data_IF_528178594720
#
_entry.id   IF_528178594720
#
_cell.length_a   1.000
_cell.length_b   1.000
_cell.length_c   1.000
_cell.angle_alpha   90.00
_cell.angle_beta   90.00
_cell.angle_gamma   90.00
#
_symmetry.space_group_name_H-M   'P 1'
#
loop_
_entity.id
_entity.type
_entity.pdbx_description
1 polymer ?
#
# COMPACT_ATOMS: atom_id res chain seq x y z
N UNK A 1 71.22 25.62 -21.10
CA UNK A 1 72.03 25.40 -19.62
C UNK A 1 71.12 24.68 -18.73
N UNK A 2 71.23 23.91 -18.42
CA UNK A 2 71.73 23.38 -16.65
C UNK A 2 70.53 24.03 -15.75
N UNK A 3 70.27 23.13 -15.02
CA UNK A 3 70.67 22.19 -13.77
C UNK A 3 69.25 21.46 -13.48
N UNK A 4 68.54 20.01 -13.85
CA UNK A 4 69.13 19.06 -12.58
C UNK A 4 69.01 19.41 -11.19
N UNK A 5 67.74 18.38 -10.59
CA UNK A 5 67.83 17.93 -8.86
C UNK A 5 66.99 17.24 -8.37
N UNK A 6 66.33 15.79 -8.61
CA UNK A 6 66.70 14.53 -8.33
C UNK A 6 66.32 14.25 -6.38
N UNK A 7 65.69 13.68 -6.10
CA UNK A 7 65.92 13.19 -4.75
C UNK A 7 64.08 13.36 -3.79
N UNK A 8 63.43 12.52 -3.69
CA UNK A 8 63.61 11.01 -2.68
C UNK A 8 62.40 10.18 -2.73
N UNK A 9 62.36 8.86 -2.94
CA UNK A 9 61.47 8.01 -2.40
C UNK A 9 61.42 7.51 -1.19
N UNK A 10 60.27 7.82 -0.54
CA UNK A 10 59.82 6.79 0.94
C UNK A 10 58.73 6.00 0.28
N UNK A 11 58.88 4.57 0.04
CA UNK A 11 58.04 4.01 0.31
C UNK A 11 57.19 3.70 1.58
N UNK A 12 55.93 3.57 2.16
CA UNK A 12 55.29 2.75 3.01
C UNK A 12 54.36 1.56 2.86
N UNK A 13 54.35 0.50 2.63
CA UNK A 13 53.39 -0.48 2.28
C UNK A 13 52.52 -0.89 3.54
N UNK A 14 51.22 -0.56 3.10
CA UNK A 14 50.27 -1.03 4.39
C UNK A 14 49.46 -2.11 3.54
N UNK A 15 48.76 -3.25 3.96
CA UNK A 15 48.16 -4.04 3.71
C UNK A 15 46.90 -4.12 3.19
N UNK A 16 46.41 -4.55 2.08
CA UNK A 16 44.75 -4.77 1.79
C UNK A 16 44.61 -5.78 2.13
N UNK A 17 43.33 -5.77 3.51
CA UNK A 17 42.76 -6.84 3.41
C UNK A 17 41.56 -6.94 2.67
N UNK A 18 40.97 -7.28 1.58
CA UNK A 18 40.36 -7.46 0.80
C UNK A 18 39.09 -8.02 1.29
N UNK A 19 37.78 -7.24 1.61
CA UNK A 19 36.49 -7.54 2.03
C UNK A 19 35.71 -7.29 1.17
N UNK A 20 35.06 -8.61 0.46
CA UNK A 20 33.69 -8.40 -0.37
C UNK A 20 32.79 -7.95 -0.03
N UNK A 21 32.11 -6.54 -0.15
CA UNK A 21 31.29 -6.40 0.86
C UNK A 21 30.07 -5.78 -0.39
N UNK A 22 29.10 -6.55 -0.87
CA UNK A 22 27.92 -6.45 -1.88
C UNK A 22 27.16 -5.03 -1.12
N UNK A 23 27.00 -4.54 -2.33
CA UNK A 23 26.23 -3.26 -2.39
C UNK A 23 25.05 -3.23 -1.85
N UNK A 24 24.55 -2.59 -1.30
CA UNK A 24 23.56 -2.33 -0.54
C UNK A 24 23.18 -0.81 -1.26
N UNK A 25 22.17 -1.42 -1.81
CA UNK A 25 21.42 -0.11 -2.59
C UNK A 25 19.67 0.47 -1.71
N UNK A 26 20.56 0.95 -0.72
CA UNK A 26 19.69 1.97 0.62
C UNK A 26 19.38 3.38 -0.08
N UNK A 27 18.30 3.60 -0.83
CA UNK A 27 17.61 4.67 -0.80
C UNK A 27 16.73 5.33 -0.03
N UNK A 28 17.01 6.62 1.31
CA UNK A 28 17.11 6.73 2.26
C UNK A 28 15.68 7.04 2.60
N UNK A 29 15.59 6.70 4.32
CA UNK A 29 13.98 7.57 4.45
C UNK A 29 14.68 7.22 5.72
N UNK A 30 15.44 8.15 6.69
CA UNK A 30 15.62 7.84 8.26
C UNK A 30 14.71 8.31 8.65
N UNK A 31 13.89 7.38 10.02
CA UNK A 31 13.30 7.48 10.47
C UNK A 31 14.17 7.31 11.84
N UNK A 32 14.23 8.00 12.81
CA UNK A 32 15.00 7.60 13.64
C UNK A 32 14.22 5.89 14.45
N UNK A 33 15.06 5.12 14.35
CA UNK A 33 14.53 3.93 15.75
C UNK A 33 14.89 4.63 16.98
N UNK A 34 14.07 4.71 17.61
CA UNK A 34 14.51 4.25 19.33
C UNK A 34 14.56 3.52 19.48
N UNK A 35 15.87 2.92 19.70
CA UNK A 35 16.54 1.71 20.60
C UNK A 35 16.01 1.68 21.98
N UNK A 36 15.14 0.95 21.67
CA UNK A 36 14.76 0.30 23.50
C UNK A 36 16.25 -0.58 24.18
N UNK A 37 16.51 -0.44 25.34
CA UNK A 37 17.55 -1.13 25.39
C UNK A 37 16.98 -2.40 26.49
N UNK A 38 16.06 -3.04 25.83
CA UNK A 38 15.96 -4.02 26.19
C UNK A 38 16.20 -5.32 25.76
N UNK A 39 16.94 -6.62 25.27
CA UNK A 39 17.07 -7.79 24.79
C UNK A 39 15.34 -8.00 24.37
N UNK A 40 15.09 -8.10 23.48
CA UNK A 40 14.00 -8.49 22.96
C UNK A 40 14.01 -10.26 22.78
N UNK A 41 12.96 -11.14 23.40
CA UNK A 41 13.36 -12.51 23.54
C UNK A 41 12.92 -12.96 22.61
N UNK A 42 11.93 -12.53 21.69
CA UNK A 42 11.48 -12.69 20.86
C UNK A 42 10.87 -11.76 19.78
N UNK A 43 11.73 -12.14 18.44
CA UNK A 43 11.31 -10.90 17.17
C UNK A 43 10.45 -11.35 16.03
N UNK A 44 9.67 -10.17 16.23
CA UNK A 44 8.10 -11.43 15.05
C UNK A 44 8.77 -10.09 13.70
N UNK A 45 8.67 -10.77 12.26
CA UNK A 45 8.63 -9.97 11.37
C UNK A 45 7.30 -9.77 10.41
N UNK A 46 6.89 -8.57 10.71
CA UNK A 46 5.56 -7.80 9.62
C UNK A 46 5.87 -7.49 8.35
N UNK A 47 5.43 -8.08 7.19
CA UNK A 47 5.44 -7.85 6.05
C UNK A 47 4.21 -7.09 5.61
N UNK A 48 4.39 -5.89 5.20
CA UNK A 48 2.70 -5.21 4.92
C UNK A 48 3.01 -4.45 3.86
N UNK A 49 2.15 -3.49 3.21
CA UNK A 49 2.05 -2.94 2.23
C UNK A 49 2.62 -1.64 2.87
N UNK A 50 2.42 -0.47 1.69
CA UNK A 50 3.40 0.44 2.52
C UNK A 50 2.99 1.55 3.18
N UNK A 51 1.32 1.53 2.43
CA UNK A 51 0.28 2.92 3.27
C UNK A 51 0.21 2.80 5.10
N UNK A 52 -0.11 1.55 5.65
CA UNK A 52 -0.08 1.33 6.87
C UNK A 52 0.70 1.98 7.91
N UNK A 53 2.28 1.94 7.31
CA UNK A 53 3.36 2.06 8.02
C UNK A 53 3.28 3.00 9.31
N UNK A 54 2.65 4.50 9.28
CA UNK A 54 2.15 5.46 9.90
C UNK A 54 1.29 4.96 11.08
N UNK A 55 0.58 3.84 11.16
CA UNK A 55 -0.27 3.14 11.83
C UNK A 55 0.55 2.16 12.95
N UNK A 56 1.05 1.62 12.01
CA UNK A 56 2.25 0.30 12.86
C UNK A 56 3.10 0.72 13.78
N UNK A 57 3.91 2.00 12.91
CA UNK A 57 4.51 2.87 14.45
C UNK A 57 3.83 3.19 15.03
N UNK A 58 2.47 3.25 15.52
CA UNK A 58 1.80 3.14 17.11
C UNK A 58 0.81 2.09 17.60
N UNK A 59 0.87 0.94 16.99
CA UNK A 59 0.63 -0.56 17.25
C UNK A 59 1.59 -1.25 17.75
N UNK A 60 2.53 -1.63 17.07
CA UNK A 60 3.30 -1.79 17.66
C UNK A 60 4.25 -1.32 18.72
N UNK A 61 4.11 -0.24 18.98
CA UNK A 61 4.99 0.05 20.70
C UNK A 61 3.50 0.16 21.40
N UNK A 62 1.85 0.15 20.93
CA UNK A 62 0.82 -0.19 21.99
C UNK A 62 0.63 -1.59 22.25
N UNK A 63 1.25 -2.67 21.44
CA UNK A 63 1.03 -3.95 21.53
C UNK A 63 2.19 -4.16 22.94
N UNK A 64 3.05 -3.86 22.68
CA UNK A 64 5.07 -4.07 23.18
C UNK A 64 4.36 -3.58 24.44
N UNK A 65 3.63 -2.57 24.98
CA UNK A 65 2.98 -2.02 26.13
C UNK A 65 1.86 -3.65 26.58
N UNK A 66 1.54 -4.05 26.09
CA UNK A 66 0.90 -5.01 27.11
C UNK A 66 1.51 -6.42 27.35
N UNK A 67 1.06 -6.99 28.37
CA UNK A 67 1.39 -8.42 29.21
C UNK A 67 1.97 -9.43 27.75
N UNK A 68 1.49 -9.60 26.79
CA UNK A 68 1.34 -10.57 25.65
C UNK A 68 2.29 -9.62 24.52
N UNK A 69 2.94 -8.58 24.76
CA UNK A 69 3.89 -7.85 23.79
C UNK A 69 5.34 -7.40 24.11
N UNK A 70 5.24 -8.17 25.96
CA UNK A 70 6.19 -7.37 26.65
C UNK A 70 7.45 -8.57 26.17
N UNK A 71 8.50 -8.05 25.86
CA UNK A 71 9.71 -8.50 25.62
C UNK A 71 9.77 -9.23 23.97
N UNK A 72 8.79 -8.68 22.94
CA UNK A 72 8.67 -8.68 21.59
C UNK A 72 8.86 -7.56 20.68
N UNK A 73 10.17 -7.71 19.87
CA UNK A 73 10.52 -6.92 19.57
C UNK A 73 9.89 -7.13 18.03
N UNK A 74 10.34 -5.99 17.06
CA UNK A 74 9.67 -6.45 15.41
C UNK A 74 10.68 -5.99 14.11
N UNK A 75 10.56 -7.02 13.47
CA UNK A 75 11.32 -6.55 11.84
C UNK A 75 10.56 -6.02 10.88
N UNK A 76 10.22 -5.03 10.45
CA UNK A 76 9.08 -4.66 9.56
C UNK A 76 9.67 -4.35 8.36
N UNK A 77 9.10 -4.87 6.83
CA UNK A 77 9.23 -4.49 5.91
C UNK A 77 8.10 -3.77 5.08
N UNK A 78 7.70 -2.76 4.87
CA UNK A 78 7.04 -1.78 3.75
C UNK A 78 6.88 -1.83 2.48
N UNK A 79 5.93 -2.00 1.03
CA UNK A 79 6.39 -1.96 0.11
C UNK A 79 4.84 -2.08 -0.62
N UNK A 80 5.12 -2.03 -2.02
CA UNK A 80 4.08 -2.22 -3.04
C UNK A 80 3.22 -3.74 -2.53
N UNK A 81 2.13 -3.87 -2.12
CA UNK A 81 1.62 -4.91 -1.62
C UNK A 81 1.90 -6.51 -2.43
N UNK A 82 1.55 -6.19 -4.08
CA UNK A 82 2.33 -7.52 -4.89
C UNK A 82 3.38 -7.87 -4.69
N UNK A 83 4.29 -7.22 -4.75
CA UNK A 83 5.73 -7.04 -4.53
C UNK A 83 6.00 -7.66 -2.73
N UNK A 84 6.02 -7.28 -1.97
CA UNK A 84 5.63 -7.98 -0.75
C UNK A 84 4.97 -9.10 -0.67
N UNK A 85 4.00 -9.47 -1.37
CA UNK A 85 3.52 -10.70 -1.02
C UNK A 85 4.15 -11.90 -1.89
N UNK A 86 4.88 -11.39 -3.08
CA UNK A 86 5.87 -12.25 -4.20
C UNK A 86 7.07 -12.49 -3.64
N UNK A 87 7.75 -11.63 -2.43
CA UNK A 87 9.04 -11.69 -1.29
C UNK A 87 8.25 -12.96 -0.32
N UNK A 88 7.36 -13.00 0.48
CA UNK A 88 6.84 -13.60 1.37
C UNK A 88 7.03 -15.19 0.32
N UNK A 89 6.42 -15.09 -0.91
CA UNK A 89 6.41 -16.56 -1.62
C UNK A 89 7.72 -16.69 -1.54
N UNK A 90 8.53 -16.31 -2.45
CA UNK A 90 9.92 -16.62 -2.52
C UNK A 90 11.03 -16.43 -0.85
N UNK A 91 10.22 -16.87 -0.04
CA UNK A 91 10.91 -17.49 0.92
C UNK A 91 11.22 -15.83 2.27
N UNK A 92 11.24 -14.66 1.96
CA UNK A 92 11.08 -13.21 2.65
C UNK A 92 10.51 -13.89 4.27
N UNK A 93 11.45 -13.57 4.84
CA UNK A 93 10.40 -14.61 6.62
C UNK A 93 9.86 -13.04 6.51
N UNK A 94 8.52 -14.38 7.26
CA UNK A 94 7.45 -13.35 8.05
C UNK A 94 6.44 -13.65 9.10
N UNK A 95 6.11 -13.27 9.97
CA UNK A 95 4.94 -13.67 11.04
C UNK A 95 3.74 -13.12 10.75
N UNK A 96 3.61 -12.14 10.08
CA UNK A 96 2.49 -11.56 9.73
C UNK A 96 2.46 -10.56 8.72
N UNK A 97 1.98 -11.09 7.68
CA UNK A 97 1.48 -10.73 6.58
C UNK A 97 0.23 -9.36 6.45
N UNK A 98 0.50 -8.21 5.68
CA UNK A 98 -0.89 -7.29 5.83
C UNK A 98 -0.61 -6.77 4.30
N UNK A 99 -1.94 -7.32 3.65
CA UNK A 99 -1.58 -6.51 1.99
C UNK A 99 -2.94 -5.56 1.99
N UNK A 100 -2.79 -4.48 0.62
CA UNK A 100 -3.93 -3.88 0.12
C UNK A 100 -5.11 -4.56 -0.30
N UNK A 101 -4.95 -5.87 -0.56
CA UNK A 101 -5.84 -6.67 -1.48
C UNK A 101 -5.83 -8.20 -1.47
N UNK A 102 -7.09 -9.11 -1.07
CA UNK A 102 -7.42 -10.39 -0.82
C UNK A 102 -6.28 -11.45 -2.03
N UNK A 103 -6.30 -11.00 -3.30
CA UNK A 103 -5.09 -11.67 -4.11
C UNK A 103 -3.82 -11.87 -3.49
N UNK A 104 -3.20 -11.07 -2.88
CA UNK A 104 -1.86 -11.11 -2.20
C UNK A 104 -1.88 -12.01 -0.87
N UNK A 105 -3.04 -12.09 -0.67
CA UNK A 105 -3.32 -13.20 0.56
C UNK A 105 -3.20 -14.45 -0.01
N UNK A 106 -4.31 -14.70 -0.94
CA UNK A 106 -4.80 -15.77 -1.66
C UNK A 106 -3.48 -16.50 -2.36
N UNK A 107 -1.93 -16.12 -2.61
CA UNK A 107 -1.69 -16.03 -3.30
C UNK A 107 -0.61 -16.93 -2.15
N UNK A 108 -0.64 -16.31 -0.68
CA UNK A 108 0.07 -17.07 -0.03
C UNK A 108 -0.64 -18.07 0.64
N UNK A 109 -1.91 -18.28 1.00
CA UNK A 109 -2.56 -19.56 0.84
C UNK A 109 -2.30 -20.49 -0.18
N UNK A 110 -2.12 -20.51 -1.36
CA UNK A 110 -1.87 -21.49 -2.66
C UNK A 110 -0.47 -21.78 -2.22
N UNK A 111 0.43 -21.28 -2.01
CA UNK A 111 1.99 -21.50 -1.19
C UNK A 111 1.67 -22.46 -0.40
N UNK A 112 0.64 -22.63 0.28
CA UNK A 112 1.09 -23.00 1.87
C UNK A 112 1.20 -22.22 3.09
N UNK A 113 1.45 -20.85 3.04
CA UNK A 113 2.10 -20.28 3.86
C UNK A 113 1.27 -19.29 4.71
N UNK A 114 0.08 -19.24 4.25
CA UNK A 114 -1.38 -18.69 5.21
C UNK A 114 -2.32 -20.11 4.98
N UNK A 115 -3.30 -20.10 6.07
CA UNK A 115 -3.75 -20.76 6.43
C UNK A 115 -5.19 -20.33 5.69
N UNK A 116 -5.98 -21.73 4.73
CA UNK A 116 -7.30 -21.33 4.11
C UNK A 116 -8.52 -20.75 5.27
N UNK A 117 -8.29 -20.77 6.30
CA UNK A 117 -9.17 -20.23 7.01
C UNK A 117 -8.65 -18.67 7.33
N UNK A 118 -7.95 -18.46 7.44
CA UNK A 118 -7.49 -17.03 7.64
C UNK A 118 -8.19 -16.08 7.58
N UNK A 119 -9.76 -15.93 6.98
CA UNK A 119 -10.74 -15.34 7.29
C UNK A 119 -12.03 -15.58 8.11
N UNK A 120 -11.84 -16.62 8.79
CA UNK A 120 -12.37 -17.43 9.52
C UNK A 120 -12.90 -16.63 10.48
N UNK A 121 -12.21 -15.52 11.22
CA UNK A 121 -12.67 -14.20 12.28
C UNK A 121 -13.59 -13.43 11.96
N UNK A 122 -13.80 -12.78 12.91
CA UNK A 122 -15.14 -11.95 13.31
C UNK A 122 -15.49 -11.11 12.01
N UNK A 123 -14.13 -10.47 11.66
CA UNK A 123 -13.76 -9.28 11.07
C UNK A 123 -13.57 -10.10 9.69
N UNK A 124 -13.66 -11.28 9.00
CA UNK A 124 -13.20 -12.05 7.47
C UNK A 124 -11.91 -11.73 7.67
N UNK A 125 -10.91 -11.85 8.21
CA UNK A 125 -9.43 -11.58 8.01
C UNK A 125 -8.96 -10.24 7.86
N UNK A 126 -10.15 -9.13 7.92
CA UNK A 126 -9.75 -7.69 7.38
C UNK A 126 -8.95 -6.98 9.14
N UNK A 127 -8.03 -6.40 8.92
CA UNK A 127 -7.64 -5.46 9.81
C UNK A 127 -8.26 -4.17 9.55
N UNK A 128 -8.54 -3.19 8.19
CA UNK A 128 -8.36 -2.01 8.01
C UNK A 128 -9.44 -2.36 6.57
N UNK A 129 -10.53 -1.02 6.63
CA UNK A 129 -11.12 -0.31 5.11
C UNK A 129 -10.68 0.92 4.73
N UNK A 130 -10.92 1.12 3.65
CA UNK A 130 -11.17 2.75 2.83
C UNK A 130 -12.07 2.91 1.88
N UNK A 131 -11.64 3.61 1.34
CA UNK A 131 -12.40 4.06 0.13
C UNK A 131 -11.53 4.26 -0.89
N UNK A 132 -12.01 4.34 -2.42
CA UNK A 132 -10.83 5.25 -3.09
C UNK A 132 -11.69 6.50 -3.13
N UNK A 133 -10.57 7.67 -3.12
CA UNK A 133 -10.69 9.03 -3.49
C UNK A 133 -9.60 9.67 -4.35
N UNK A 134 -10.65 10.89 -4.59
CA UNK A 134 -9.42 12.31 -5.54
C UNK A 134 -9.15 13.06 -4.63
N UNK A 135 -7.15 12.73 -4.39
CA UNK A 135 -6.33 13.95 -3.38
C UNK A 135 -5.67 14.62 -5.18
N UNK A 136 -6.44 16.07 -4.11
CA UNK A 136 -6.35 17.39 -4.94
C UNK A 136 -5.70 18.26 -4.00
N UNK A 137 -5.03 19.08 -4.66
CA UNK A 137 -3.89 20.38 -4.40
C UNK A 137 -5.12 21.05 -3.50
N UNK A 138 -4.40 21.88 -2.41
CA UNK A 138 -5.22 22.46 -1.43
C UNK A 138 -6.43 23.82 -2.49
N UNK A 139 -7.31 24.11 -1.82
CA UNK A 139 -8.77 24.68 -2.21
C UNK A 139 -9.42 24.29 -3.79
N UNK A 140 -8.50 22.90 -3.82
CA UNK A 140 -9.08 22.04 -5.21
C UNK A 140 -8.95 23.25 -6.44
N UNK A 141 -7.86 23.54 -6.81
CA UNK A 141 -7.89 24.55 -7.94
C UNK A 141 -8.64 24.34 -9.56
N UNK A 142 -8.60 22.91 -9.93
CA UNK A 142 -8.88 22.29 -11.06
C UNK A 142 -10.33 22.10 -11.12
N UNK A 143 -11.10 22.57 -9.86
CA UNK A 143 -12.21 21.79 -9.56
C UNK A 143 -12.90 20.51 -9.81
N UNK A 144 -12.03 19.46 -8.92
CA UNK A 144 -12.10 17.80 -9.51
C UNK A 144 -13.42 17.39 -8.30
N UNK A 145 -14.56 17.36 -8.77
CA UNK A 145 -15.38 17.04 -8.11
C UNK A 145 -15.62 15.28 -8.45
N UNK A 146 -15.56 14.76 -9.78
CA UNK A 146 -16.26 13.63 -10.11
C UNK A 146 -15.10 12.84 -10.97
N UNK A 147 -15.40 11.60 -11.40
CA UNK A 147 -14.67 11.07 -12.37
C UNK A 147 -14.55 11.66 -13.52
N UNK A 148 -15.41 12.36 -14.19
CA UNK A 148 -15.61 12.78 -15.27
C UNK A 148 -14.64 13.55 -15.23
N UNK A 149 -14.33 14.94 -14.26
CA UNK A 149 -13.56 15.82 -13.98
C UNK A 149 -11.91 15.35 -14.57
N UNK A 150 -12.16 14.29 -14.26
CA UNK A 150 -9.95 13.46 -14.36
C UNK A 150 -10.11 13.58 -16.16
N UNK A 151 -11.24 13.89 -16.94
CA UNK A 151 -10.67 13.41 -18.30
C UNK A 151 -10.82 15.07 -19.04
N UNK A 152 -10.44 15.92 -18.01
CA UNK A 152 -10.58 17.20 -18.94
C UNK A 152 -9.42 17.87 -19.45
N UNK A 153 -9.56 18.48 -20.43
CA UNK A 153 -8.18 18.81 -21.21
C UNK A 153 -7.27 19.61 -19.91
N UNK A 154 -5.99 18.72 -19.79
CA UNK A 154 -4.67 19.58 -19.22
C UNK A 154 -5.08 18.80 -17.94
N UNK A 155 -5.82 18.21 -17.21
CA UNK A 155 -5.67 17.50 -16.38
C UNK A 155 -4.78 16.23 -16.29
N UNK A 156 -3.51 16.30 -15.81
CA UNK A 156 -3.08 15.76 -14.91
C UNK A 156 -3.46 14.43 -13.53
N UNK A 157 -3.57 12.99 -13.75
CA UNK A 157 -3.44 12.58 -13.05
C UNK A 157 -2.37 11.39 -12.76
N UNK A 158 -2.28 11.31 -11.57
CA UNK A 158 -1.36 9.89 -10.76
C UNK A 158 -2.13 9.04 -10.44
N UNK A 159 -1.52 7.49 -10.52
CA UNK A 159 -1.78 6.90 -9.77
C UNK A 159 -0.90 5.59 -9.78
N UNK A 160 -0.82 4.80 -8.94
CA UNK A 160 0.42 3.47 -8.77
C UNK A 160 0.08 3.08 -10.01
N UNK A 161 1.18 1.74 -10.59
CA UNK A 161 1.02 0.78 -11.40
C UNK A 161 0.66 -0.25 -10.97
N UNK A 162 -0.97 -0.87 -11.45
CA UNK A 162 -1.82 -1.95 -10.72
C UNK A 162 -0.73 -3.15 -11.01
N UNK A 163 -0.07 -3.80 -11.71
CA UNK A 163 0.92 -4.40 -11.95
C UNK A 163 2.13 -4.91 -10.65
N UNK A 164 2.16 -3.98 -9.98
CA UNK A 164 2.77 -4.00 -8.57
C UNK A 164 2.22 -3.65 -7.29
N UNK A 165 1.66 -2.50 -7.32
CA UNK A 165 0.57 -2.28 -6.10
C UNK A 165 -1.19 -2.64 -6.35
N UNK A 166 -0.68 -2.74 -5.13
CA UNK A 166 -2.50 -3.38 -4.84
C UNK A 166 -3.62 -2.37 -4.60
N UNK A 167 -2.77 -1.40 -4.41
CA UNK A 167 -3.78 0.39 -4.34
C UNK A 167 -4.34 0.84 -5.63
N UNK A 168 -3.21 0.33 -6.48
CA UNK A 168 -3.81 0.64 -7.51
C UNK A 168 -4.60 -0.19 -8.99
N UNK A 169 -4.64 -1.55 -8.05
CA UNK A 169 -5.76 -2.10 -8.78
C UNK A 169 -7.07 -1.65 -7.70
N UNK A 170 -7.24 -1.27 -6.57
CA UNK A 170 -8.67 -0.76 -6.26
C UNK A 170 -9.05 0.65 -6.96
N UNK A 171 -7.87 1.70 -7.11
CA UNK A 171 -7.89 2.66 -8.15
C UNK A 171 -8.74 2.45 -9.38
N UNK A 172 -8.15 1.39 -10.10
CA UNK A 172 -8.66 1.42 -11.44
C UNK A 172 -10.43 0.69 -11.23
N UNK A 173 -10.40 -0.22 -10.19
CA UNK A 173 -11.87 -0.84 -10.32
C UNK A 173 -12.59 0.13 -9.83
N UNK A 174 -12.23 1.20 -8.81
CA UNK A 174 -13.03 2.71 -8.35
C UNK A 174 -13.50 3.14 -9.97
N UNK A 175 -12.44 3.84 -10.91
CA UNK A 175 -13.22 4.44 -11.56
C UNK A 175 -14.09 3.68 -12.96
N UNK A 176 -13.57 2.24 -12.80
CA UNK A 176 -14.16 1.54 -14.24
C UNK A 176 -15.65 0.76 -13.50
N UNK A 177 -15.73 0.72 -11.72
CA UNK A 177 -17.37 0.31 -11.61
C UNK A 177 -18.25 1.44 -11.52
N UNK A 178 -17.35 2.60 -10.75
CA UNK A 178 -17.87 4.37 -11.05
C UNK A 178 -18.92 4.09 -12.81
N UNK A 179 -17.93 4.25 -13.36
CA UNK A 179 -18.31 4.40 -15.35
C UNK A 179 -19.27 2.85 -16.22
N UNK A 180 -19.47 2.17 -15.41
CA UNK A 180 -19.70 0.91 -15.82
C UNK A 180 -21.42 0.86 -14.97
N UNK A 181 -21.47 1.57 -14.06
CA UNK A 181 -22.67 1.39 -14.01
C UNK A 181 -22.66 0.20 -12.81
N UNK A 182 -21.50 -0.35 -12.27
CA UNK A 182 -21.45 -1.31 -11.32
C UNK A 182 -21.12 -2.62 -12.04
N UNK A 183 -20.72 -2.36 -13.32
CA UNK A 183 -20.08 -3.80 -14.16
C UNK A 183 -21.02 -4.41 -14.99
N UNK A 184 -22.50 -3.64 -15.11
CA UNK A 184 -23.51 -3.59 -15.67
C UNK A 184 -23.26 -3.20 -17.52
N UNK A 185 -22.26 -1.87 -17.76
CA UNK A 185 -21.98 -1.73 -19.28
C UNK A 185 -20.27 -2.13 -19.16
N UNK A 186 -19.94 -2.84 -19.01
CA UNK A 186 -18.18 -3.31 -19.21
C UNK A 186 -17.32 -2.33 -20.32
N UNK A 187 -18.36 -2.03 -21.39
CA UNK A 187 -17.21 -1.34 -22.69
C UNK A 187 -17.41 0.25 -22.22
N UNK A 188 -18.64 0.75 -21.24
CA UNK A 188 -18.40 2.31 -21.06
C UNK A 188 -17.19 2.15 -19.78
N UNK A 189 -17.10 1.05 -19.20
CA UNK A 189 -16.11 1.28 -17.99
C UNK A 189 -14.60 1.17 -18.35
N UNK A 190 -14.43 0.24 -19.46
CA UNK A 190 -13.02 0.08 -20.56
C UNK A 190 -12.91 1.30 -21.30
N UNK A 191 -13.72 1.49 -21.87
CA UNK A 191 -13.65 3.07 -22.55
C UNK A 191 -13.20 4.27 -21.81
N UNK A 192 -13.56 4.76 -20.79
CA UNK A 192 -13.25 6.07 -19.85
C UNK A 192 -11.56 4.88 -19.08
N UNK A 193 -11.62 3.83 -18.42
CA UNK A 193 -9.95 3.92 -18.47
C UNK A 193 -8.95 3.73 -19.36
N UNK A 194 -9.40 3.21 -20.67
CA UNK A 194 -8.88 3.61 -21.81
C UNK A 194 -8.09 5.19 -21.66
N UNK A 195 -8.98 6.02 -21.83
CA UNK A 195 -9.23 7.43 -21.99
C UNK A 195 -8.46 8.01 -20.98
N UNK A 196 -8.71 7.78 -19.64
CA UNK A 196 -8.10 7.71 -18.25
C UNK A 196 -6.45 7.65 -18.53
N UNK A 197 -5.89 6.25 -18.82
CA UNK A 197 -4.82 5.63 -18.63
C UNK A 197 -4.01 6.23 -20.01
N UNK A 198 -4.71 6.37 -21.42
CA UNK A 198 -3.69 6.91 -22.39
C UNK A 198 -3.50 8.10 -22.26
N UNK A 199 -4.39 8.68 -21.56
CA UNK A 199 -4.35 10.25 -22.09
C UNK A 199 -4.60 11.28 -20.46
N UNK A 200 -4.46 10.80 -19.57
CA UNK A 200 -4.80 11.76 -18.70
C UNK A 200 -3.72 11.46 -17.53
N UNK A 201 -3.37 10.07 -16.85
CA UNK A 201 -2.79 9.35 -16.32
C UNK A 201 -1.19 9.83 -16.82
N UNK A 202 -0.07 10.34 -16.47
CA UNK A 202 0.76 10.74 -16.39
C UNK A 202 2.25 10.50 -15.88
N UNK A 203 2.12 9.92 -14.58
CA UNK A 203 2.87 8.96 -13.62
C UNK A 203 2.17 7.83 -12.93
N UNK A 204 2.74 6.85 -12.73
CA UNK A 204 2.09 5.54 -12.37
C UNK A 204 3.64 5.10 -11.98
N UNK A 205 3.71 5.11 -10.08
CA UNK A 205 4.12 4.89 -9.06
C UNK A 205 4.38 3.28 -8.89
N UNK A 206 5.56 3.12 -8.10
CA UNK A 206 5.51 1.51 -7.80
C UNK A 206 4.65 1.18 -6.77
N UNK A 207 4.15 2.19 -5.92
CA UNK A 207 3.72 2.23 -4.88
C UNK A 207 3.01 3.50 -4.41
N UNK A 208 1.62 2.98 -3.67
CA UNK A 208 0.73 3.91 -2.81
C UNK A 208 1.29 5.17 -1.84
N UNK A 209 2.33 4.92 -1.57
CA UNK A 209 3.27 5.68 -1.08
C UNK A 209 4.29 6.56 -1.52
N UNK A 210 4.50 5.98 -2.91
CA UNK A 210 5.20 6.66 -4.01
C UNK A 210 4.29 7.73 -4.36
N UNK A 211 3.59 7.38 -5.43
CA UNK A 211 2.65 7.87 -5.46
C UNK A 211 2.26 9.06 -4.86
N UNK A 212 2.08 9.06 -3.82
CA UNK A 212 1.53 10.23 -3.01
C UNK A 212 2.66 10.79 -2.74
N UNK A 213 4.11 10.21 -2.40
CA UNK A 213 5.36 11.05 -2.04
C UNK A 213 5.81 11.76 -3.91
N UNK A 214 4.94 11.14 -4.51
CA UNK A 214 5.33 12.46 -6.07
C UNK A 214 4.63 13.48 -6.08
N UNK A 215 3.12 13.26 -5.61
CA UNK A 215 1.95 14.36 -5.76
C UNK A 215 2.36 15.14 -5.29
N UNK A 216 2.93 15.09 -3.41
CA UNK A 216 2.99 16.16 -2.56
C UNK A 216 4.05 16.93 -3.18
N UNK A 217 5.45 16.24 -3.97
CA UNK A 217 6.60 16.84 -4.44
C UNK A 217 6.20 18.05 -5.35
N UNK A 218 4.70 18.03 -6.30
CA UNK A 218 4.00 18.97 -6.93
C UNK A 218 3.90 18.14 -8.33
N UNK A 219 4.26 17.16 -8.24
CA UNK A 219 3.31 16.56 -9.54
C UNK A 219 2.12 16.07 -9.67
N UNK A 220 1.20 16.47 -10.76
CA UNK A 220 -0.27 16.07 -11.57
C UNK A 220 -0.53 17.18 -10.56
N UNK A 221 -2.42 17.40 -11.36
CA UNK A 221 -3.13 17.92 -10.47
C UNK A 221 -3.77 16.87 -9.47
N UNK A 222 -4.14 15.73 -9.76
CA UNK A 222 -5.06 14.72 -9.16
C UNK A 222 -4.12 13.58 -9.01
N UNK A 223 -4.00 12.39 -7.72
CA UNK A 223 -3.72 11.74 -7.23
C UNK A 223 -4.91 10.75 -6.68
N UNK A 224 -4.86 10.05 -7.77
CA UNK A 224 -6.28 8.63 -7.72
C UNK A 224 -5.67 7.67 -6.36
N UNK A 225 -6.61 7.78 -4.63
CA UNK A 225 -5.73 6.25 -4.01
C UNK A 225 -7.09 6.89 -2.68
N UNK A 226 -6.50 6.00 -1.88
CA UNK A 226 -7.20 5.96 -0.82
C UNK A 226 -7.47 7.34 -0.09
N UNK A 227 -8.58 6.84 0.70
CA UNK A 227 -8.94 8.42 2.12
C UNK A 227 -8.21 8.44 3.06
N UNK A 228 -7.81 6.98 3.57
CA UNK A 228 -6.38 7.09 4.69
C UNK A 228 -4.96 7.87 4.23
N UNK A 229 -4.88 8.04 2.94
CA UNK A 229 -3.58 8.27 2.52
C UNK A 229 -3.65 9.86 2.99
N UNK A 230 -5.34 10.78 1.87
CA UNK A 230 -5.29 11.72 2.07
C UNK A 230 -5.61 12.11 3.63
N UNK A 231 -5.73 11.96 4.18
CA UNK A 231 -5.65 12.02 5.47
C UNK A 231 -4.88 12.31 6.46
N UNK A 232 -3.97 11.10 6.36
CA UNK A 232 -2.41 10.97 6.51
C UNK A 232 -1.70 12.19 5.75
N UNK A 233 -1.88 12.33 4.69
CA UNK A 233 -1.26 13.85 4.04
C UNK A 233 -1.75 15.02 5.17
N UNK A 234 -2.53 15.24 5.11
CA UNK A 234 -3.15 16.15 5.59
C UNK A 234 -2.69 16.57 7.66
N UNK A 235 -3.08 15.13 8.47
CA UNK A 235 -2.16 15.21 9.23
C UNK A 235 -0.88 15.53 9.28
N UNK A 236 0.45 15.23 8.28
CA UNK A 236 1.66 15.49 8.27
C UNK A 236 2.19 16.59 7.54
N UNK A 237 0.53 17.60 7.57
CA UNK A 237 1.08 19.49 7.04
C UNK A 237 0.76 19.25 5.72
N UNK A 238 0.87 18.30 5.02
CA UNK A 238 0.87 18.36 3.52
C UNK A 238 -0.39 19.27 2.82
N UNK A 239 -0.42 20.47 1.85
CA UNK A 239 -1.33 21.14 1.37
C UNK A 239 -2.29 20.15 0.62
N UNK A 240 -3.07 19.31 1.07
CA UNK A 240 -3.65 18.90 -0.02
C UNK A 240 -5.06 18.46 0.42
N UNK A 241 -6.03 18.69 0.02
CA UNK A 241 -7.88 18.60 0.02
C UNK A 241 -7.88 17.22 -0.97
N UNK A 242 -9.44 16.66 -0.77
CA UNK A 242 -9.49 14.92 -1.19
C UNK A 242 -10.84 15.52 -1.22
N UNK A 243 -11.64 14.47 -2.57
CA UNK A 243 -13.00 14.40 -2.82
C UNK A 243 -13.29 12.79 -2.78
N UNK A 244 -14.25 12.45 -2.11
CA UNK A 244 -14.73 10.55 -2.13
C UNK A 244 -16.35 11.26 -3.40
N UNK A 245 -15.56 10.45 -4.39
CA UNK A 245 -16.57 10.15 -5.31
C UNK A 245 -18.31 9.90 -4.86
N UNK A 246 -19.31 10.27 -5.70
CA UNK A 246 -20.23 9.52 -4.95
C UNK A 246 -20.27 8.14 -5.38
N UNK A 247 -19.59 7.61 -6.62
CA UNK A 247 -19.52 6.12 -6.94
C UNK A 247 -18.27 6.16 -6.91
N UNK A 248 -18.07 5.13 -5.51
CA UNK A 248 -16.57 4.65 -5.37
C UNK A 248 -16.87 3.21 -4.80
N UNK A 249 -15.68 2.56 -4.83
CA UNK A 249 -15.28 0.91 -4.41
C UNK A 249 -14.79 1.00 -3.03
N UNK A 250 -15.81 0.17 -1.82
CA UNK A 250 -14.88 -0.11 -0.52
C UNK A 250 -13.64 -0.99 -0.89
N UNK A 251 -12.53 -0.51 -0.23
CA UNK A 251 -11.34 -0.94 -0.16
C UNK A 251 -11.08 -2.02 1.06
N UNK A 252 -11.14 -3.46 1.34
CA UNK A 252 -10.88 -4.12 2.29
C UNK A 252 -9.45 -4.68 2.21
N UNK A 253 -8.53 -4.03 3.16
CA UNK A 253 -7.57 -4.89 3.84
C UNK A 253 -6.75 -5.76 4.84
N UNK A 254 -6.57 -6.89 4.07
CA UNK A 254 -6.29 -8.38 4.97
C UNK A 254 -5.28 -8.58 5.63
N UNK A 255 -5.25 -9.25 6.65
CA UNK A 255 -4.34 -9.39 7.72
C UNK A 255 -4.27 -11.10 8.01
N UNK A 256 -2.96 -11.67 8.34
CA UNK A 256 -2.88 -13.44 8.63
C UNK A 256 -1.87 -13.70 9.43
N UNK A 257 -1.50 -14.50 9.88
CA UNK A 257 -0.34 -15.08 10.34
C UNK A 257 -0.21 -16.35 10.03
N UNK A 258 1.44 -16.15 9.32
CA UNK A 258 2.00 -17.15 8.35
C UNK A 258 2.27 -18.39 9.12
N UNK A 259 1.57 -19.25 8.73
CA UNK A 259 1.31 -20.84 8.61
C UNK A 259 2.77 -21.40 9.65
N UNK A 260 3.77 -20.95 8.78
CA UNK A 260 5.02 -21.50 9.24
C UNK A 260 6.25 -20.43 9.73
N UNK A 261 4.98 -19.65 10.97
CA UNK A 261 5.80 -18.94 12.04
C UNK A 261 6.62 -19.44 13.04
N UNK A 262 7.78 -18.78 13.44
CA UNK A 262 8.77 -19.61 14.50
C UNK A 262 8.27 -19.21 16.15
N UNK A 263 7.32 -18.07 15.77
CA UNK A 263 6.30 -17.51 17.22
C UNK A 263 4.69 -17.09 16.85
N UNK A 264 4.55 -18.44 16.47
CA UNK A 264 2.56 -18.55 16.06
C UNK A 264 1.71 -17.96 17.22
N UNK A 265 2.28 -17.95 18.60
CA UNK A 265 1.37 -17.75 19.59
C UNK A 265 1.83 -16.11 20.12
N UNK A 266 2.73 -15.23 19.87
CA UNK A 266 2.86 -14.12 19.62
C UNK A 266 2.57 -13.30 19.00
N UNK A 267 2.93 -14.18 17.44
CA UNK A 267 2.06 -13.42 15.67
C UNK A 267 0.56 -13.02 15.69
N UNK A 268 0.07 -14.28 16.73
CA UNK A 268 -1.43 -14.20 17.14
C UNK A 268 -1.79 -13.36 17.92
N UNK A 269 -1.34 -13.20 19.23
CA UNK A 269 -1.64 -12.51 20.02
C UNK A 269 -1.27 -10.90 19.53
N UNK A 270 -0.64 -10.58 18.67
CA UNK A 270 -0.24 -9.08 17.48
C UNK A 270 -1.72 -9.25 17.20
N UNK A 271 -2.05 -10.14 16.10
CA UNK A 271 -3.06 -10.12 15.27
C UNK A 271 -4.57 -9.81 16.45
N UNK A 272 -4.41 -10.54 17.33
CA UNK A 272 -5.71 -10.26 18.43
C UNK A 272 -5.49 -8.61 19.13
N UNK A 273 -4.20 -8.14 19.17
CA UNK A 273 -4.26 -6.95 19.42
C UNK A 273 -4.54 -5.74 18.36
N UNK A 274 -4.33 -6.16 17.01
CA UNK A 274 -4.37 -5.10 15.94
C UNK A 274 -5.94 -5.21 15.89
N UNK A 275 -6.50 -6.16 15.98
CA UNK A 275 -7.97 -6.56 15.54
C UNK A 275 -8.47 -5.78 16.98
N UNK A 276 -8.12 -5.39 18.04
CA UNK A 276 -8.41 -4.90 19.54
C UNK A 276 -8.94 -3.38 19.15
N UNK A 277 -9.95 -2.64 19.84
CA UNK A 277 -10.73 -1.66 19.99
C UNK A 277 -9.70 -0.47 20.13
N UNK A 278 -9.03 -0.97 21.33
CA UNK A 278 -7.66 0.14 21.44
C UNK A 278 -6.21 0.11 19.94
N UNK A 279 -6.22 -0.69 19.01
CA UNK A 279 -5.84 -0.47 18.18
C UNK A 279 -6.33 -0.42 16.89
N UNK A 280 -7.98 -0.40 16.68
CA UNK A 280 -8.86 -0.20 15.53
C UNK A 280 -8.92 1.60 16.18
N UNK A 281 -9.09 2.07 17.23
CA UNK A 281 -9.15 3.39 17.28
C UNK A 281 -7.65 4.20 16.76
N UNK A 282 -6.98 3.35 17.03
CA UNK A 282 -5.16 4.17 15.80
C UNK A 282 -5.43 4.07 14.42
N UNK A 283 -5.86 3.40 13.79
CA UNK A 283 -6.58 2.74 12.59
C UNK A 283 -7.71 4.07 12.42
N UNK A 284 -8.46 4.39 12.89
CA UNK A 284 -9.15 5.36 12.38
C UNK A 284 -8.71 6.94 13.12
N UNK A 285 -8.00 7.12 13.79
CA UNK A 285 -6.93 8.39 13.75
C UNK A 285 -5.68 8.60 12.60
N UNK A 286 -5.86 7.61 12.11
CA UNK A 286 -5.23 8.07 10.73
C UNK A 286 -5.95 7.46 9.71
N UNK A 287 -6.97 7.44 9.94
CA UNK A 287 -8.48 7.65 8.58
C UNK A 287 -8.48 6.26 7.61
N UNK A 288 -7.93 5.33 8.30
CA UNK A 288 -8.64 4.04 8.29
C UNK A 288 -10.17 3.81 8.62
N UNK A 289 -11.17 3.26 7.73
CA UNK A 289 -12.02 2.76 8.46
C UNK A 289 -12.12 1.54 9.01
N UNK A 290 -12.11 1.63 10.46
CA UNK A 290 -11.97 0.34 11.60
C UNK A 290 -13.21 -0.66 10.60
N UNK A 291 -12.47 -1.82 11.30
CA UNK A 291 -13.49 -2.65 11.22
C UNK A 291 -13.98 -3.62 12.40
N UNK A 292 -13.90 -2.85 13.56
CA UNK A 292 -14.44 -2.76 14.93
C UNK A 292 -15.56 -1.86 14.67
N UNK A 293 -16.69 -2.49 14.69
CA UNK A 293 -18.30 -1.58 14.51
C UNK A 293 -18.42 -0.61 15.47
N UNK A 294 -17.71 -1.05 16.48
CA UNK A 294 -18.38 0.38 17.68
C UNK A 294 -17.31 1.42 17.95
N UNK A 295 -15.85 1.20 17.02
CA UNK A 295 -15.24 2.36 17.01
C UNK A 295 -15.29 3.14 15.93
N UNK A 296 -15.92 1.86 14.63
CA UNK A 296 -16.07 2.76 13.36
C UNK A 296 -17.57 3.56 13.91
N UNK A 297 -18.66 3.62 14.41
CA UNK A 297 -19.92 4.16 14.66
C UNK A 297 -19.40 4.99 15.50
N UNK A 298 -18.69 5.31 16.48
CA UNK A 298 -17.67 6.54 17.65
C UNK A 298 -16.89 7.21 16.31
N UNK A 299 -16.76 6.64 15.37
CA UNK A 299 -15.96 7.94 14.76
C UNK A 299 -16.45 8.25 12.99
N UNK A 300 -18.22 7.65 12.69
CA UNK A 300 -18.07 7.78 11.46
C UNK A 300 -18.50 8.77 10.72
N UNK A 301 -18.33 9.96 11.95
CA UNK A 301 -18.72 11.26 11.43
C UNK A 301 -17.04 12.13 10.15
N UNK A 302 -16.42 11.12 10.71
CA UNK A 302 -14.78 11.27 9.87
C UNK A 302 -14.75 10.59 8.32
N UNK A 303 -15.90 9.34 8.40
CA UNK A 303 -15.88 8.62 7.10
C UNK A 303 -17.29 8.34 6.91
N UNK A 304 -17.66 9.55 5.95
CA UNK A 304 -18.71 9.73 5.31
C UNK A 304 -19.31 8.23 4.02
N UNK A 305 -20.53 7.75 3.81
CA UNK A 305 -20.41 6.49 2.99
C UNK A 305 -21.21 7.60 1.65
N UNK A 306 -19.86 7.06 0.89
CA UNK A 306 -20.67 7.28 -0.48
C UNK A 306 -22.30 6.50 -0.73
N UNK A 307 -22.86 7.80 -1.63
CA UNK A 307 -24.02 7.04 -1.81
C UNK A 307 -24.17 5.98 -2.61
N UNK A 308 -23.40 5.81 -3.76
CA UNK A 308 -22.89 4.79 -4.60
C UNK A 308 -21.51 4.01 -4.21
N UNK A 309 -21.78 3.10 -3.22
CA UNK A 309 -20.51 2.62 -2.55
C UNK A 309 -20.75 1.38 -3.07
N UNK A 310 -19.82 0.45 -3.88
CA UNK A 310 -19.51 -0.63 -4.40
C UNK A 310 -18.52 -1.61 -3.92
N UNK A 311 -18.84 -2.95 -4.27
CA UNK A 311 -18.14 -3.94 -3.34
C UNK A 311 -16.86 -4.67 -4.73
N UNK A 312 -15.90 -5.03 -4.50
CA UNK A 312 -14.91 -6.26 -5.22
C UNK A 312 -16.36 -7.20 -5.70
N UNK A 313 -17.51 -7.44 -4.73
CA UNK A 313 -18.03 -8.69 -5.13
C UNK A 313 -19.20 -8.06 -6.31
N UNK A 314 -19.55 -6.48 -6.04
CA UNK A 314 -20.33 -6.52 -7.16
C UNK A 314 -20.02 -6.48 -8.65
N UNK A 315 -18.66 -6.60 -8.74
CA UNK A 315 -18.09 -6.37 -9.83
C UNK A 315 -17.14 -8.09 -9.99
N UNK A 316 -18.06 -9.00 -9.47
CA UNK A 316 -17.95 -9.98 -9.59
C UNK A 316 -16.92 -11.37 -8.52
N UNK A 317 -16.24 -10.28 -7.49
CA UNK A 317 -15.10 -11.02 -7.03
C UNK A 317 -14.03 -10.70 -7.57
N UNK A 318 -12.78 -10.82 -7.03
CA UNK A 318 -11.58 -10.77 -6.90
C UNK A 318 -10.80 -11.83 -8.12
N UNK A 319 -11.29 -13.15 -7.75
CA UNK A 319 -10.99 -14.02 -8.88
C UNK A 319 -11.54 -13.93 -10.33
N UNK A 320 -12.79 -13.17 -10.89
CA UNK A 320 -13.13 -12.88 -12.08
C UNK A 320 -12.51 -11.69 -12.47
N UNK A 321 -12.20 -10.83 -11.51
CA UNK A 321 -11.59 -9.47 -11.71
C UNK A 321 -10.33 -9.52 -12.19
N UNK A 322 -9.25 -10.40 -11.54
CA UNK A 322 -8.00 -10.80 -11.65
C UNK A 322 -7.76 -11.11 -13.06
N UNK A 323 -8.40 -12.23 -13.33
CA UNK A 323 -8.65 -12.61 -14.58
C UNK A 323 -9.26 -11.91 -15.95
N UNK A 324 -9.71 -10.95 -15.30
CA UNK A 324 -10.65 -10.34 -16.65
C UNK A 324 -9.67 -8.94 -17.27
N UNK A 325 -9.50 -8.44 -15.90
CA UNK A 325 -8.29 -7.24 -15.90
C UNK A 325 -6.61 -7.18 -15.64
N UNK A 326 -6.45 -7.81 -15.14
CA UNK A 326 -5.05 -8.01 -14.47
C UNK A 326 -4.30 -9.71 -15.07
N UNK A 327 -4.36 -10.21 -15.82
CA UNK A 327 -3.91 -11.30 -16.07
C UNK A 327 -3.18 -10.29 -17.33
N UNK A 328 -1.57 -10.63 -17.21
CA UNK A 328 -0.29 -9.67 -17.95
C UNK A 328 -0.83 -10.32 -19.30
N UNK A 329 -1.45 -11.26 -19.75
CA UNK A 329 -1.54 -11.86 -21.14
C UNK A 329 -2.52 -11.39 -21.75
N UNK A 330 -3.90 -11.67 -21.27
CA UNK A 330 -5.31 -11.17 -21.96
C UNK A 330 -5.86 -10.29 -20.81
N UNK A 331 -5.56 -9.85 -20.13
CA UNK A 331 -6.28 -8.57 -19.44
C UNK A 331 -6.52 -7.61 -20.02
N UNK A 332 -7.78 -7.02 -20.06
CA UNK A 332 -8.21 -5.81 -20.30
C UNK A 332 -7.30 -4.46 -19.62
N UNK A 333 -7.41 -5.03 -18.86
CA UNK A 333 -6.61 -3.22 -18.27
C UNK A 333 -4.80 -3.17 -18.47
N UNK A 334 -4.53 -5.14 -18.65
CA UNK A 334 -3.55 -5.21 -18.80
C UNK A 334 -2.81 -4.44 -20.36
N UNK A 335 -4.10 -4.68 -21.21
CA UNK A 335 -3.99 -4.46 -22.72
C UNK A 335 -3.72 -2.76 -22.67
N UNK A 336 -4.75 -1.98 -22.16
CA UNK A 336 -4.49 -0.61 -22.15
C UNK A 336 -3.56 -0.10 -21.33
N UNK A 337 -3.14 -0.79 -20.35
CA UNK A 337 -1.50 -0.19 -19.92
C UNK A 337 -0.53 -0.60 -20.98
N UNK A 338 -0.11 -1.73 -21.61
CA UNK A 338 0.45 -1.95 -22.43
C UNK A 338 0.16 -0.75 -24.10
N UNK A 339 -0.66 -0.30 -24.17
CA UNK A 339 -0.57 0.83 -25.11
C UNK A 339 -0.41 1.77 -24.59
N UNK A 340 -0.31 2.39 -23.59
CA UNK A 340 0.21 3.09 -22.92
C UNK A 340 1.47 3.69 -22.37
N UNK A 341 2.11 2.25 -22.86
CA UNK A 341 3.91 2.29 -22.80
C UNK A 341 3.88 1.72 -21.38
N UNK A 342 3.25 1.26 -20.62
CA UNK A 342 3.38 1.09 -18.97
C UNK A 342 3.76 -0.57 -19.22
N UNK A 343 4.97 -1.12 -18.18
CA UNK A 343 4.98 -2.16 -17.80
C UNK A 343 3.88 -3.38 -16.97
N UNK A 344 3.52 -4.10 -17.81
CA UNK A 344 2.73 -4.94 -17.10
C UNK A 344 3.39 -6.47 -16.10
N UNK A 345 4.84 -6.13 -16.25
CA UNK A 345 5.52 -6.96 -15.41
C UNK A 345 5.77 -7.40 -14.17
N UNK A 346 5.93 -8.38 -13.82
CA UNK A 346 5.62 -8.55 -12.22
C UNK A 346 6.75 -9.21 -11.53
#
# INVERSE_FOLDING_TARGET
>A
MKTRSLIAVLALAALVAAGCGGADDTAGGGGAATASSGKDSTKLSLVAYSTPQVVYDEVIPGFRATPAGTGVGFSESFGASGDQSRAVESGLAADIVAFSLEPDMTRLVKAGLVSNDWAANAHKGLVSKSVVSLIVRKGNPKNIHTWDDLLKPGIKVLTPNPFTSGAAKWNILAAYGAKSGGGEDPEKGLAYLRELITKHVTVQDKSGREALQDFTSGNGDVLISYENEAITAQKKGQQVDYVIPDQTILIENPIAVVSKSKHPEQAKAFLDYALSPTAQQKFADWGYRPVDQAVFDKNKAKFPTPSGLFTIRDLGGWSKVNDAFFDPDKGSVAAIEKDAGVSTAK
#
